data_IF_930554396072
#
_entry.id   IF_930554396072
#
_cell.length_a   1.000
_cell.length_b   1.000
_cell.length_c   1.000
_cell.angle_alpha   90.00
_cell.angle_beta   90.00
_cell.angle_gamma   90.00
#
_symmetry.space_group_name_H-M   'P 1'
#
loop_
_entity.id
_entity.type
_entity.pdbx_description
1 polymer ?
#
# COMPACT_ATOMS: atom_id res chain seq x y z
N UNK A 1 -5.60 23.70 -3.63
CA UNK A 1 -4.71 22.50 -4.11
C UNK A 1 -4.91 21.94 -2.16
N UNK A 2 -4.83 20.67 -1.69
CA UNK A 2 -5.10 20.08 -0.61
C UNK A 2 -3.70 20.50 0.53
N UNK A 3 -4.33 20.71 1.34
CA UNK A 3 -3.28 20.67 2.33
C UNK A 3 -3.03 19.57 3.42
N UNK A 4 -1.78 19.46 2.91
CA UNK A 4 -1.69 17.64 3.16
C UNK A 4 0.07 17.51 4.02
N UNK A 5 -0.25 17.32 5.26
CA UNK A 5 0.67 17.08 6.18
C UNK A 5 2.40 16.38 5.44
N UNK A 6 3.44 17.11 5.37
CA UNK A 6 4.62 16.75 5.11
C UNK A 6 5.04 15.09 4.87
N UNK A 7 4.25 14.54 6.17
CA UNK A 7 4.78 13.26 6.42
C UNK A 7 3.69 12.33 5.28
N UNK A 8 2.38 13.02 5.48
CA UNK A 8 1.44 12.37 4.17
C UNK A 8 1.84 12.82 3.24
N UNK A 9 2.19 14.04 2.69
CA UNK A 9 2.47 14.46 1.12
C UNK A 9 3.88 13.42 1.18
N UNK A 10 4.53 12.89 1.46
CA UNK A 10 6.25 11.50 0.99
C UNK A 10 5.52 10.64 0.84
N UNK A 11 4.68 10.07 1.59
CA UNK A 11 3.30 9.00 1.10
C UNK A 11 2.63 8.66 -0.22
N UNK A 12 2.23 10.00 -0.59
CA UNK A 12 1.33 10.12 -1.75
C UNK A 12 2.34 10.61 -2.76
N UNK A 13 3.21 11.23 -2.68
CA UNK A 13 4.20 11.02 -3.35
C UNK A 13 5.10 10.01 -4.27
N UNK A 14 5.30 8.91 -3.06
CA UNK A 14 6.02 7.54 -3.51
C UNK A 14 4.90 6.74 -4.01
N UNK A 15 3.89 6.95 -3.49
CA UNK A 15 2.71 6.36 -3.85
C UNK A 15 2.22 6.71 -6.15
N UNK A 16 2.41 7.77 -6.28
CA UNK A 16 2.17 8.32 -7.09
C UNK A 16 3.55 7.57 -7.80
N UNK A 17 4.68 7.80 -7.49
CA UNK A 17 5.71 7.38 -8.62
C UNK A 17 5.54 5.90 -9.03
N UNK A 18 4.89 4.92 -7.68
CA UNK A 18 4.54 3.60 -8.00
C UNK A 18 3.39 3.36 -8.81
N UNK A 19 2.72 4.27 -9.21
CA UNK A 19 1.14 4.24 -9.30
C UNK A 19 1.52 4.17 -11.78
N UNK A 20 2.88 5.46 -11.74
CA UNK A 20 3.43 5.64 -12.87
C UNK A 20 3.76 4.18 -13.38
N UNK A 21 4.98 3.83 -12.56
CA UNK A 21 5.94 2.92 -12.78
C UNK A 21 4.91 1.68 -13.24
N UNK A 22 3.92 1.33 -12.50
CA UNK A 22 2.87 0.12 -12.36
C UNK A 22 1.95 0.24 -14.04
N UNK A 23 2.06 1.25 -14.30
CA UNK A 23 1.13 1.80 -15.21
C UNK A 23 2.11 1.29 -16.68
N UNK A 24 2.68 1.77 -16.82
CA UNK A 24 4.00 1.65 -17.64
C UNK A 24 4.25 -0.36 -17.33
N UNK A 25 4.45 -0.67 -16.88
CA UNK A 25 4.64 -2.23 -16.37
C UNK A 25 2.88 -2.93 -17.15
N UNK A 26 2.03 -2.72 -17.00
CA UNK A 26 0.83 -2.76 -17.29
C UNK A 26 0.43 -3.04 -18.78
N UNK A 27 1.19 -1.80 -19.77
CA UNK A 27 0.87 -2.07 -20.78
C UNK A 27 1.06 -2.65 -21.59
N UNK A 28 2.06 -3.99 -21.45
CA UNK A 28 2.40 -5.34 -21.97
C UNK A 28 1.56 -6.22 -22.08
N UNK A 29 0.51 -6.36 -21.12
CA UNK A 29 -0.66 -7.36 -20.87
C UNK A 29 -1.49 -7.48 -21.97
N UNK A 30 -1.77 -8.52 -22.82
CA UNK A 30 -2.22 -8.83 -23.60
C UNK A 30 -4.18 -8.93 -23.69
N UNK A 31 -4.99 -8.63 -24.56
CA UNK A 31 -6.35 -8.12 -24.51
C UNK A 31 -6.66 -9.42 -23.53
N UNK A 32 -6.25 -10.86 -23.80
CA UNK A 32 -7.00 -11.86 -23.31
C UNK A 32 -6.94 -12.12 -22.07
N UNK A 33 -6.18 -11.32 -21.17
CA UNK A 33 -5.85 -11.01 -19.78
C UNK A 33 -5.97 -9.62 -19.53
N UNK A 34 -7.25 -8.68 -20.09
CA UNK A 34 -7.26 -7.56 -20.07
C UNK A 34 -7.90 -7.35 -18.19
N UNK A 35 -8.61 -8.27 -17.48
CA UNK A 35 -9.80 -8.32 -16.83
C UNK A 35 -8.67 -8.17 -15.55
N UNK A 36 -7.11 -8.72 -15.38
CA UNK A 36 -6.02 -9.02 -14.77
C UNK A 36 -5.47 -7.06 -14.72
N UNK A 37 -5.14 -6.79 -15.92
CA UNK A 37 -4.69 -5.41 -16.08
C UNK A 37 -6.00 -4.33 -15.30
N UNK A 38 -7.10 -4.75 -15.29
CA UNK A 38 -8.39 -3.74 -14.35
C UNK A 38 -8.47 -4.04 -13.70
N UNK A 39 -8.08 -5.10 -12.94
CA UNK A 39 -8.22 -5.43 -11.30
C UNK A 39 -6.96 -4.80 -10.71
N UNK A 40 -5.89 -5.24 -10.87
CA UNK A 40 -4.64 -4.79 -10.50
C UNK A 40 -4.85 -2.85 -10.63
N UNK A 41 -5.29 -2.17 -11.36
CA UNK A 41 -5.39 -1.01 -11.46
C UNK A 41 -6.99 -0.17 -10.49
N UNK A 42 -7.59 -1.08 -10.34
CA UNK A 42 -8.83 -1.02 -9.38
C UNK A 42 -8.18 -1.03 -8.37
N UNK A 43 -7.28 -2.21 -7.66
CA UNK A 43 -6.72 -2.38 -6.65
C UNK A 43 -5.83 -0.99 -5.85
N UNK A 44 -5.08 -0.61 -7.10
CA UNK A 44 -4.34 0.25 -6.53
C UNK A 44 -4.73 1.64 -6.61
N UNK A 45 -5.87 2.07 -7.21
CA UNK A 45 -7.01 3.16 -7.12
C UNK A 45 -7.45 3.14 -5.63
N UNK A 46 -7.65 1.78 -5.25
CA UNK A 46 -8.37 2.17 -3.80
C UNK A 46 -7.55 1.88 -3.17
N UNK A 47 -6.10 1.80 -2.94
CA UNK A 47 -5.05 1.98 -2.41
C UNK A 47 -5.25 3.48 -2.10
N UNK A 48 -5.25 4.27 -3.54
CA UNK A 48 -5.28 5.81 -3.68
C UNK A 48 -5.80 6.38 -2.56
N UNK A 49 -7.06 5.75 -3.12
CA UNK A 49 -7.87 6.70 -2.08
C UNK A 49 -7.62 6.43 -0.69
N UNK A 50 -7.46 5.25 -0.01
CA UNK A 50 -7.53 5.21 1.31
C UNK A 50 -6.72 5.99 1.69
N UNK A 51 -5.26 6.18 0.82
CA UNK A 51 -4.51 7.52 1.80
C UNK A 51 -4.84 8.56 1.66
N UNK A 52 -5.30 8.49 0.65
CA UNK A 52 -5.92 10.55 0.93
C UNK A 52 -7.37 10.55 1.82
N UNK A 53 -8.11 9.35 1.89
CA UNK A 53 -8.77 9.25 2.89
C UNK A 53 -8.12 9.80 4.67
N UNK A 54 -6.51 8.94 4.48
CA UNK A 54 -5.65 9.30 5.76
C UNK A 54 -5.36 10.40 5.90
N UNK A 55 -5.04 11.27 4.64
CA UNK A 55 -4.63 12.27 4.74
C UNK A 55 -5.06 13.65 4.45
N UNK A 56 -6.26 13.44 4.79
CA UNK A 56 -7.92 14.25 5.25
C UNK A 56 -8.11 14.07 6.45
N UNK A 57 -7.95 12.99 7.18
CA UNK A 57 -8.49 12.58 8.25
C UNK A 57 -7.72 12.04 8.84
N UNK A 58 -6.78 12.36 10.40
CA UNK A 58 -6.04 11.39 11.06
C UNK A 58 -6.55 10.14 11.60
N UNK A 59 -7.83 10.35 11.29
CA UNK A 59 -8.48 9.32 12.79
C UNK A 59 -8.71 8.19 11.87
N UNK A 60 -8.90 8.36 10.46
CA UNK A 60 -9.11 7.18 9.47
C UNK A 60 -7.83 6.46 9.03
N UNK A 61 -6.57 7.17 9.64
CA UNK A 61 -6.03 5.94 9.82
C UNK A 61 -5.94 4.66 10.05
N UNK A 62 -6.71 4.57 11.57
CA UNK A 62 -6.96 2.86 12.28
C UNK A 62 -7.73 2.31 11.36
N UNK A 63 -9.10 3.06 10.82
CA UNK A 63 -10.04 2.44 10.21
C UNK A 63 -9.31 1.86 8.91
N UNK A 64 -8.37 2.56 8.16
CA UNK A 64 -7.90 2.22 6.72
C UNK A 64 -6.79 1.72 6.28
N UNK A 65 -6.22 2.14 7.54
CA UNK A 65 -4.50 1.65 6.66
C UNK A 65 -4.35 0.05 7.12
N UNK A 66 -5.41 -0.90 8.12
CA UNK A 66 -5.00 -1.90 7.73
C UNK A 66 -5.67 -2.88 6.47
N UNK A 67 -6.41 -1.66 5.94
CA UNK A 67 -7.11 -2.32 4.02
C UNK A 67 -6.13 -2.11 3.08
N UNK A 68 -5.22 -0.78 3.49
CA UNK A 68 -3.90 -0.34 2.77
C UNK A 68 -2.82 -1.20 2.80
N UNK A 69 -2.75 -1.90 3.99
CA UNK A 69 -1.78 -3.02 3.81
C UNK A 69 -1.93 -4.40 3.09
N UNK A 70 -3.61 -4.37 3.44
CA UNK A 70 -3.79 -6.07 3.04
C UNK A 70 -3.87 -6.06 1.32
N UNK A 71 -4.31 -4.70 0.82
CA UNK A 71 -4.18 -4.08 -0.48
C UNK A 71 -3.15 -3.98 -1.50
N UNK A 72 -1.90 -3.71 -0.64
CA UNK A 72 -0.68 -3.80 -0.61
C UNK A 72 -0.22 -5.10 -1.22
N UNK A 73 -0.17 -6.13 -0.21
CA UNK A 73 -0.22 -7.57 -0.38
C UNK A 73 -0.39 -8.37 -1.26
N UNK A 74 -1.98 -7.86 -1.73
CA UNK A 74 -2.61 -8.12 -2.72
C UNK A 74 -2.01 -8.05 -4.31
N UNK A 75 -1.38 -6.73 -4.22
CA UNK A 75 -0.47 -5.75 -5.35
C UNK A 75 0.59 -6.86 -5.37
N UNK A 76 1.41 -6.91 -4.54
CA UNK A 76 2.29 -8.16 -4.49
C UNK A 76 1.61 -9.23 -5.00
N UNK A 77 1.41 -9.91 -4.60
CA UNK A 77 0.83 -11.52 -4.98
C UNK A 77 0.25 -11.12 -6.91
N UNK A 78 -0.76 -10.07 -6.86
CA UNK A 78 -0.48 -10.22 -8.16
C UNK A 78 0.50 -9.72 -9.19
N UNK A 79 1.09 -8.76 -8.66
CA UNK A 79 2.53 -8.66 -9.27
C UNK A 79 3.46 -10.01 -9.68
N UNK A 80 3.23 -11.06 -8.76
CA UNK A 80 4.16 -12.43 -8.80
C UNK A 80 3.24 -12.99 -10.03
N UNK A 81 2.15 -12.77 -10.12
CA UNK A 81 1.06 -13.48 -11.40
C UNK A 81 1.73 -12.93 -12.73
N UNK A 82 1.80 -11.58 -12.67
CA UNK A 82 2.66 -11.24 -14.09
C UNK A 82 3.90 -11.64 -14.59
N UNK A 83 4.60 -12.14 -13.13
CA UNK A 83 5.80 -12.55 -13.38
C UNK A 83 5.66 -13.97 -14.36
N UNK A 84 4.76 -14.55 -13.82
CA UNK A 84 4.69 -16.10 -14.18
C UNK A 84 4.50 -16.38 -15.18
N UNK A 85 2.96 -14.97 -15.71
CA UNK A 85 2.68 -15.14 -17.24
C UNK A 85 3.66 -14.30 -17.89
N UNK A 86 4.82 -14.27 -17.60
CA UNK A 86 6.13 -13.12 -18.80
C UNK A 86 5.38 -12.05 -18.84
N UNK A 87 4.54 -11.11 -18.54
CA UNK A 87 3.70 -9.90 -18.77
C UNK A 87 5.01 -9.15 -18.08
N UNK A 88 5.68 -8.90 -17.10
CA UNK A 88 7.03 -8.03 -16.66
C UNK A 88 7.83 -9.26 -16.47
N UNK A 89 9.28 -8.49 -16.34
CA UNK A 89 10.43 -9.06 -16.42
C UNK A 89 10.56 -9.00 -14.72
N UNK A 90 11.78 -9.91 -14.28
CA UNK A 90 12.19 -9.88 -12.64
C UNK A 90 12.76 -8.50 -12.67
N UNK A 91 13.17 -7.89 -13.07
CA UNK A 91 14.08 -6.51 -12.69
C UNK A 91 12.64 -5.68 -12.52
N UNK A 92 11.66 -5.49 -13.28
CA UNK A 92 10.77 -4.87 -12.88
C UNK A 92 9.72 -5.18 -12.25
N UNK A 93 9.55 -6.19 -11.56
CA UNK A 93 8.89 -7.18 -10.42
C UNK A 93 9.39 -6.34 -9.29
N UNK A 94 10.88 -6.33 -9.24
CA UNK A 94 11.68 -6.04 -8.24
C UNK A 94 11.50 -4.94 -7.78
N UNK A 95 11.85 -4.12 -8.72
CA UNK A 95 11.42 -2.38 -8.64
C UNK A 95 10.37 -2.14 -7.96
N UNK A 96 8.66 -2.13 -8.74
CA UNK A 96 7.50 -2.26 -8.01
C UNK A 96 7.28 -3.29 -6.66
N UNK A 97 7.70 -3.71 -6.03
CA UNK A 97 7.55 -4.60 -5.13
C UNK A 97 8.51 -3.50 -4.12
N UNK A 98 9.74 -3.52 -4.19
CA UNK A 98 10.48 -2.70 -3.45
C UNK A 98 9.54 -0.97 -2.88
N UNK A 99 9.19 -0.52 -4.02
CA UNK A 99 8.17 0.52 -4.01
C UNK A 99 7.41 0.53 -3.04
N UNK A 100 6.47 -1.01 -2.93
CA UNK A 100 5.48 -1.38 -2.25
C UNK A 100 5.62 -1.78 -0.85
N UNK A 101 7.37 -2.06 -0.49
CA UNK A 101 7.71 -2.30 0.82
C UNK A 101 7.75 -0.97 1.07
N UNK A 102 8.53 0.38 0.75
CA UNK A 102 8.79 0.82 1.48
C UNK A 102 7.26 1.95 1.65
N UNK A 103 6.60 1.85 0.79
CA UNK A 103 5.01 2.46 0.92
C UNK A 103 4.71 1.69 1.99
N UNK A 104 4.35 0.53 2.34
CA UNK A 104 3.52 -0.28 3.10
C UNK A 104 4.34 0.13 4.85
N UNK A 105 6.15 0.09 5.05
CA UNK A 105 6.92 0.78 5.94
C UNK A 105 5.93 1.85 6.78
N UNK A 106 5.95 3.24 5.60
CA UNK A 106 5.16 4.51 5.34
C UNK A 106 3.75 4.68 6.27
N UNK A 107 3.12 3.26 6.30
CA UNK A 107 1.98 3.25 6.32
C UNK A 107 1.64 2.58 7.71
N UNK A 108 2.92 1.70 7.72
CA UNK A 108 3.46 0.93 9.36
C UNK A 108 3.18 2.42 10.45
N UNK A 109 4.14 3.15 9.81
CA UNK A 109 4.36 4.17 10.51
C UNK A 109 3.08 4.85 11.18
N UNK A 110 2.34 5.47 10.22
CA UNK A 110 0.99 5.91 10.38
C UNK A 110 0.62 5.00 11.31
N UNK A 111 0.33 3.83 11.32
CA UNK A 111 -0.70 3.43 12.46
C UNK A 111 0.26 3.70 13.82
N UNK A 112 1.25 3.17 13.48
CA UNK A 112 1.85 3.71 15.15
C UNK A 112 2.31 4.98 15.88
N UNK A 113 1.86 6.10 14.91
CA UNK A 113 1.41 7.55 15.00
C UNK A 113 0.17 7.39 15.50
N UNK A 114 -0.40 7.11 15.02
CA UNK A 114 -2.12 7.26 15.52
C UNK A 114 -2.60 6.71 16.63
N UNK A 115 -2.07 5.60 16.46
CA UNK A 115 -2.44 4.80 17.91
C UNK A 115 -1.16 4.90 19.45
N UNK A 116 -0.53 5.73 18.95
CA UNK A 116 0.67 6.36 20.37
C UNK A 116 0.50 6.89 21.20
N UNK A 117 -1.02 7.62 21.10
CA UNK A 117 -1.46 8.46 22.52
C UNK A 117 -2.40 7.80 23.18
N UNK A 118 -2.55 6.54 22.98
CA UNK A 118 -3.99 5.86 22.68
C UNK A 118 -2.86 4.41 23.49
N UNK A 119 -2.51 3.90 22.85
CA UNK A 119 -1.77 2.72 22.50
C UNK A 119 -0.93 2.23 23.91
N UNK A 120 -0.24 3.36 24.35
CA UNK A 120 0.94 3.43 25.67
C UNK A 120 0.63 2.75 26.47
N UNK A 121 -0.74 2.33 27.12
CA UNK A 121 -1.44 1.78 28.04
C UNK A 121 -2.18 0.39 27.53
N UNK A 122 -2.52 0.65 26.35
CA UNK A 122 -2.69 -0.44 25.71
C UNK A 122 -2.11 -1.69 25.39
N UNK A 123 -0.82 -1.25 24.46
CA UNK A 123 0.30 -2.26 24.25
C UNK A 123 0.88 -2.94 25.54
N UNK A 124 0.50 -2.44 26.87
CA UNK A 124 1.39 -3.09 27.87
C UNK A 124 0.63 -3.73 28.07
N UNK A 125 -0.40 -3.99 28.37
CA UNK A 125 -1.60 -5.64 28.15
C UNK A 125 -1.13 -6.35 26.85
N UNK A 126 -1.27 -5.67 25.73
CA UNK A 126 -1.47 -6.72 24.79
C UNK A 126 0.09 -7.25 24.47
N UNK A 127 1.08 -6.54 25.25
CA UNK A 127 2.68 -7.92 24.92
C UNK A 127 2.54 -8.92 26.24
N UNK A 128 1.91 -8.68 27.16
CA UNK A 128 1.72 -8.68 28.04
C UNK A 128 0.70 -10.79 27.48
N UNK A 129 0.15 -10.24 26.61
CA UNK A 129 -0.93 -11.12 26.38
C UNK A 129 0.11 -12.51 25.33
N UNK A 130 1.16 -11.63 24.40
CA UNK A 130 1.86 -12.16 23.58
C UNK A 130 2.63 -13.47 24.28
N UNK A 131 3.01 -12.39 25.35
CA UNK A 131 4.34 -13.44 26.08
C UNK A 131 3.38 -14.91 26.96
N UNK A 132 2.35 -14.84 26.90
CA UNK A 132 1.58 -16.37 26.94
C UNK A 132 1.04 -17.01 26.04
N UNK A 133 0.81 -16.50 25.01
CA UNK A 133 0.87 -17.54 23.74
C UNK A 133 2.27 -18.12 23.39
#
# INVERSE_FOLDING_TARGET
MFRINNNDFKILQKYKSFLMNLDNSLENIPRKDIYLKDRIKNISLDVLKDILLCSYDTSSVKMYGTSIKANIALLDFMLERLLLKKYISEKNLYKLANELVEINKMVTGWLNNSESKFVWFTSYIWDWSKEKC
#
